data_IF_261871189798
#
_entry.id   IF_261871189798
#
_cell.length_a   1.000
_cell.length_b   1.000
_cell.length_c   1.000
_cell.angle_alpha   90.00
_cell.angle_beta   90.00
_cell.angle_gamma   90.00
#
_symmetry.space_group_name_H-M   'P 1'
#
loop_
_entity.id
_entity.type
_entity.pdbx_description
1 polymer ?
#
# COMPACT_ATOMS: atom_id res chain seq x y z
N UNK A 1 2.59 -17.71 8.51
CA UNK A 1 1.44 -16.75 9.54
C UNK A 1 1.12 -17.68 10.10
N UNK A 2 0.81 -17.12 11.38
CA UNK A 2 -0.09 -17.86 12.71
C UNK A 2 -1.35 -17.22 12.36
N UNK A 3 -2.33 -18.73 12.13
CA UNK A 3 -3.67 -18.85 12.57
C UNK A 3 -4.30 -18.45 13.69
N UNK A 4 -5.20 -17.47 14.25
CA UNK A 4 -6.04 -17.55 15.59
C UNK A 4 -7.33 -17.61 15.14
N UNK A 5 -7.58 -18.59 16.15
CA UNK A 5 -9.25 -18.84 15.76
C UNK A 5 -10.28 -17.53 16.40
N UNK A 6 -10.93 -17.06 15.66
CA UNK A 6 -12.06 -15.78 15.77
C UNK A 6 -13.48 -16.24 15.27
N UNK A 7 -14.35 -16.07 15.91
CA UNK A 7 -15.40 -16.42 15.67
C UNK A 7 -16.41 -15.10 15.91
N UNK A 8 -17.13 -14.75 15.05
CA UNK A 8 -17.76 -14.01 14.54
C UNK A 8 -19.41 -14.26 14.09
N UNK A 9 -20.19 -13.51 14.35
CA UNK A 9 -21.69 -13.83 14.60
C UNK A 9 -22.25 -12.77 13.18
N UNK A 10 -22.44 -13.53 11.95
CA UNK A 10 -23.08 -12.57 11.08
C UNK A 10 -24.57 -13.10 10.73
N UNK A 11 -25.32 -11.89 10.25
CA UNK A 11 -27.18 -11.95 10.18
C UNK A 11 -26.75 -13.05 8.78
N UNK A 12 -27.54 -13.90 8.53
CA UNK A 12 -28.52 -14.90 7.45
C UNK A 12 -27.79 -14.14 6.14
N UNK A 13 -28.26 -13.24 5.92
CA UNK A 13 -28.31 -12.24 4.80
C UNK A 13 -26.65 -11.96 4.58
N UNK A 14 -26.00 -11.40 5.34
CA UNK A 14 -24.33 -11.45 5.04
C UNK A 14 -23.49 -12.54 4.98
N UNK A 15 -24.23 -13.70 5.63
CA UNK A 15 -23.64 -14.80 5.01
C UNK A 15 -23.83 -15.70 3.73
N UNK A 16 -25.04 -15.98 3.51
CA UNK A 16 -25.66 -16.37 1.89
C UNK A 16 -24.45 -14.94 1.18
N UNK A 17 -24.87 -13.81 1.09
CA UNK A 17 -24.08 -12.90 0.20
C UNK A 17 -22.44 -13.54 -0.18
N UNK A 18 -22.04 -13.54 1.03
CA UNK A 18 -20.20 -13.54 1.08
C UNK A 18 -20.24 -15.00 1.01
N UNK A 19 -20.90 -15.92 0.84
CA UNK A 19 -20.47 -17.32 0.29
C UNK A 19 -20.99 -17.39 -1.32
N UNK A 20 -21.76 -16.65 -1.56
CA UNK A 20 -22.16 -16.60 -3.56
C UNK A 20 -20.67 -15.66 -3.81
N UNK A 21 -19.96 -14.46 -3.11
CA UNK A 21 -19.07 -13.81 -3.50
C UNK A 21 -17.99 -15.15 -3.36
N UNK A 22 -17.07 -15.35 -2.44
CA UNK A 22 -16.64 -16.30 -2.42
C UNK A 22 -16.40 -17.84 -3.59
N UNK A 23 -18.02 -18.17 -3.90
CA UNK A 23 -18.09 -19.43 -4.30
C UNK A 23 -17.74 -18.53 -6.27
N UNK A 24 -18.12 -17.24 -6.56
CA UNK A 24 -17.93 -16.50 -7.71
C UNK A 24 -16.33 -16.38 -8.00
N UNK A 25 -16.00 -16.31 -7.22
CA UNK A 25 -14.23 -15.74 -6.73
C UNK A 25 -13.33 -17.86 -6.60
N UNK A 26 -14.26 -18.53 -6.70
CA UNK A 26 -13.52 -19.91 -6.64
C UNK A 26 -12.26 -20.14 -5.16
N UNK A 27 -12.99 -19.50 -4.14
CA UNK A 27 -12.42 -20.01 -3.21
C UNK A 27 -13.47 -19.85 -1.63
N UNK A 28 -12.40 -20.38 -1.02
CA UNK A 28 -13.31 -20.73 0.33
C UNK A 28 -13.78 -19.57 1.23
N UNK A 29 -14.99 -19.37 1.92
CA UNK A 29 -15.56 -17.79 2.62
C UNK A 29 -14.43 -18.01 3.38
N UNK A 30 -14.04 -18.66 4.21
CA UNK A 30 -12.59 -18.46 5.42
C UNK A 30 -11.84 -17.66 4.54
N UNK A 31 -11.19 -17.82 3.32
CA UNK A 31 -10.42 -16.88 2.68
C UNK A 31 -10.98 -16.00 2.08
N UNK A 32 -12.57 -15.98 1.71
CA UNK A 32 -12.67 -14.69 0.71
C UNK A 32 -12.80 -13.96 2.23
N UNK A 33 -13.17 -14.58 3.43
CA UNK A 33 -12.98 -13.39 4.46
C UNK A 33 -12.01 -12.60 4.96
N UNK A 34 -10.45 -13.65 4.67
CA UNK A 34 -9.43 -13.21 4.78
C UNK A 34 -9.28 -11.86 4.16
N UNK A 35 -9.28 -12.03 2.83
CA UNK A 35 -8.93 -11.10 1.66
C UNK A 35 -9.78 -9.86 2.06
N UNK A 36 -10.81 -9.96 2.37
CA UNK A 36 -11.91 -8.85 2.66
C UNK A 36 -11.33 -8.23 3.52
N UNK A 37 -10.71 -8.64 4.85
CA UNK A 37 -10.06 -8.05 6.07
C UNK A 37 -8.88 -7.71 5.70
N UNK A 38 -8.02 -7.81 4.73
CA UNK A 38 -6.06 -7.59 4.62
C UNK A 38 -6.98 -6.23 3.95
N UNK A 39 -8.05 -6.57 2.87
CA UNK A 39 -7.83 -5.77 1.60
C UNK A 39 -8.73 -4.24 3.15
N UNK A 40 -9.29 -4.28 3.48
CA UNK A 40 -9.64 -3.27 4.49
C UNK A 40 -9.16 -3.12 5.52
N UNK A 41 -7.63 -3.71 6.05
CA UNK A 41 -6.72 -2.93 6.60
C UNK A 41 -5.44 -2.46 6.14
N UNK A 42 -5.11 -2.97 4.43
CA UNK A 42 -4.46 -2.31 3.64
C UNK A 42 -5.02 -0.31 3.64
N UNK A 43 -6.39 -0.78 3.15
CA UNK A 43 -7.05 0.49 2.88
C UNK A 43 -7.01 1.82 4.29
N UNK A 44 -6.86 0.93 5.10
CA UNK A 44 -7.10 1.39 6.64
C UNK A 44 -5.77 1.90 7.22
N UNK A 45 -4.85 1.75 6.68
CA UNK A 45 -2.94 2.13 7.02
C UNK A 45 -3.10 3.56 6.00
N UNK A 46 -3.05 4.93 7.20
CA UNK A 46 -2.84 5.96 6.49
C UNK A 46 -1.45 5.93 5.65
N UNK A 47 -1.77 6.74 4.63
CA UNK A 47 -0.39 7.57 3.95
C UNK A 47 1.04 7.26 4.81
N UNK A 48 0.43 7.74 6.11
CA UNK A 48 1.80 7.28 6.64
C UNK A 48 3.39 6.35 6.57
N UNK A 49 3.22 4.99 5.71
CA UNK A 49 4.21 4.77 5.29
C UNK A 49 5.07 5.50 4.40
N UNK A 50 4.45 6.27 3.33
CA UNK A 50 4.89 7.59 2.77
C UNK A 50 5.97 8.53 3.57
N UNK A 51 5.02 8.23 4.52
CA UNK A 51 5.46 9.89 5.53
C UNK A 51 7.28 9.29 6.24
N UNK A 52 7.38 8.17 6.03
CA UNK A 52 8.58 7.74 6.36
C UNK A 52 9.55 7.66 5.56
N UNK A 53 9.32 8.48 4.01
CA UNK A 53 10.49 8.32 3.03
C UNK A 53 11.00 10.19 3.56
N UNK A 54 9.50 10.84 3.70
CA UNK A 54 10.06 12.31 3.60
C UNK A 54 10.83 12.41 4.59
N UNK A 55 12.05 13.69 4.48
CA UNK A 55 13.67 13.65 4.93
C UNK A 55 14.48 12.64 5.20
N UNK A 56 14.46 11.51 4.44
CA UNK A 56 15.53 10.64 4.37
C UNK A 56 16.90 11.42 4.17
N UNK A 57 16.74 12.50 3.08
CA UNK A 57 17.58 13.23 2.13
C UNK A 57 17.72 14.71 2.85
N UNK A 58 19.24 14.92 3.10
CA UNK A 58 19.58 16.52 3.42
C UNK A 58 20.14 16.69 2.07
N UNK A 59 19.78 18.37 1.07
CA UNK A 59 20.50 18.47 0.25
C UNK A 59 21.02 19.84 0.00
N UNK A 60 20.82 20.16 1.37
CA UNK A 60 21.24 22.14 1.50
C UNK A 60 20.52 22.81 1.08
N UNK A 61 19.50 22.25 -0.29
CA UNK A 61 18.97 23.33 -0.94
C UNK A 61 17.16 23.15 -0.87
N UNK A 62 17.23 23.90 -1.47
CA UNK A 62 14.93 24.19 -1.33
C UNK A 62 14.14 24.01 -2.08
N UNK A 63 14.94 24.07 -3.17
CA UNK A 63 14.42 24.03 -4.69
C UNK A 63 14.46 23.01 -5.82
N UNK A 64 15.07 21.56 -5.46
CA UNK A 64 15.97 20.34 -5.73
C UNK A 64 14.25 19.68 -6.28
N UNK A 65 13.42 19.99 -6.04
CA UNK A 65 11.98 19.10 -6.24
C UNK A 65 11.15 20.16 -7.02
N UNK A 66 11.67 21.22 -7.45
CA UNK A 66 11.05 22.57 -8.77
C UNK A 66 12.31 22.40 -10.09
N UNK A 67 13.65 21.88 -9.62
CA UNK A 67 14.89 22.63 -10.49
C UNK A 67 15.13 21.06 -10.60
N UNK A 68 14.74 20.00 -10.42
CA UNK A 68 15.71 18.84 -10.66
C UNK A 68 16.36 18.56 -11.90
N UNK A 69 15.30 18.54 -13.06
CA UNK A 69 16.30 18.88 -14.83
C UNK A 69 17.59 19.47 -14.69
N UNK A 70 17.30 20.82 -14.26
CA UNK A 70 18.69 21.75 -14.12
C UNK A 70 19.89 20.95 -13.48
N UNK A 71 19.29 20.20 -12.14
CA UNK A 71 20.18 20.03 -11.58
C UNK A 71 20.95 18.89 -12.38
N UNK A 72 20.08 17.96 -12.78
CA UNK A 72 21.33 16.42 -13.31
C UNK A 72 21.18 16.98 -14.61
N UNK A 73 20.71 17.89 -15.49
CA UNK A 73 21.83 18.61 -16.34
C UNK A 73 23.66 19.20 -16.09
N UNK A 74 23.20 19.99 -15.30
CA UNK A 74 24.28 20.56 -14.48
C UNK A 74 25.53 19.52 -13.77
N UNK A 75 24.81 18.30 -13.08
CA UNK A 75 25.75 17.18 -12.88
C UNK A 75 26.46 16.01 -14.16
N UNK A 76 25.31 15.79 -15.21
CA UNK A 76 26.11 15.75 -16.28
C UNK A 76 26.94 16.27 -17.39
N UNK A 77 27.00 17.95 -17.44
CA UNK A 77 27.83 18.81 -17.70
C UNK A 77 29.22 18.32 -17.25
N UNK A 78 29.00 18.57 -15.57
CA UNK A 78 30.28 18.30 -14.71
C UNK A 78 30.64 17.08 -14.70
N UNK A 79 30.23 15.97 -14.91
CA UNK A 79 30.99 14.80 -15.29
C UNK A 79 30.95 14.45 -16.68
N UNK A 80 31.20 15.07 -17.76
CA UNK A 80 31.75 15.10 -18.82
C UNK A 80 32.80 15.70 -19.28
N UNK A 81 33.13 16.35 -18.34
CA UNK A 81 34.64 17.44 -17.97
C UNK A 81 35.81 16.43 -17.65
N UNK A 82 36.21 15.16 -18.11
CA UNK A 82 36.72 14.73 -17.71
C UNK A 82 37.39 13.68 -18.58
#
# INVERSE_FOLDING_TARGET
MAFVRTQVYLTQEQHTSLKEEARKQGVSLAEFLRCVVDEYLHQAKPKEEFMQIVALGRSGRRDVSEKHDKYVAEALKSKHVR
#
